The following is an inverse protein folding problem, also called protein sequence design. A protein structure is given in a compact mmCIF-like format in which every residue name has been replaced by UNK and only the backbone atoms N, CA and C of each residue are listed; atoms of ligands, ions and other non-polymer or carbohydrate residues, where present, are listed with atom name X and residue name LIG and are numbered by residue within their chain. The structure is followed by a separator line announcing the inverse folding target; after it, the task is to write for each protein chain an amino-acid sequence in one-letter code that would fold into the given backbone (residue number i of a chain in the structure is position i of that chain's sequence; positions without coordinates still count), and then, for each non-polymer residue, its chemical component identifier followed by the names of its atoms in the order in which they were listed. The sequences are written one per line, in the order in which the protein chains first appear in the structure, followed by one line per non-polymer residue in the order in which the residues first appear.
data_IF_005553471000
#
_entry.id   IF_005553471000
#
_cell.length_a   1.000
_cell.length_b   1.000
_cell.length_c   1.000
_cell.angle_alpha   90.00
_cell.angle_beta   90.00
_cell.angle_gamma   90.00
#
_symmetry.space_group_name_H-M   'P 1'
#
loop_
_entity.id
_entity.type
_entity.pdbx_description
1 polymer ?
#
# COMPACT_ATOMS: atom_id res chain seq x y z
N UNK A 1 -17.26 -2.38 0.04
CA UNK A 1 -15.97 -3.45 -0.46
C UNK A 1 -15.23 -3.97 0.54
N UNK A 2 -14.97 -3.50 2.18
CA UNK A 2 -14.12 -3.98 3.38
C UNK A 2 -15.23 -4.86 3.64
N UNK A 3 -16.49 -4.08 3.91
CA UNK A 3 -17.49 -4.92 4.81
C UNK A 3 -18.31 -5.72 3.97
N UNK A 4 -18.71 -5.85 3.20
CA UNK A 4 -19.46 -6.48 2.30
C UNK A 4 -18.49 -7.74 1.08
N UNK A 5 -17.21 -7.42 0.85
CA UNK A 5 -16.50 -8.35 -0.03
C UNK A 5 -15.15 -8.46 0.91
N UNK A 6 -15.30 -8.71 2.14
CA UNK A 6 -14.13 -8.83 3.18
C UNK A 6 -12.97 -8.31 2.22
N UNK A 7 -12.82 -7.40 1.79
CA UNK A 7 -11.73 -6.81 0.88
C UNK A 7 -10.54 -6.31 2.37
N UNK A 8 -9.44 -6.08 2.19
CA UNK A 8 -8.38 -5.04 3.43
C UNK A 8 -8.73 -4.00 2.43
N UNK A 9 -8.39 -2.57 3.17
CA UNK A 9 -8.07 -1.57 3.01
C UNK A 9 -6.80 -0.90 3.24
N UNK A 10 -6.36 -0.24 1.91
CA UNK A 10 -5.09 0.79 1.62
C UNK A 10 -5.33 1.66 1.20
N UNK A 11 -4.58 2.99 1.22
CA UNK A 11 -4.80 4.60 1.61
C UNK A 11 -3.50 5.32 1.84
N UNK A 12 -3.49 5.97 0.00
CA UNK A 12 -1.85 6.65 -0.02
C UNK A 12 -2.17 8.52 -0.67
N UNK A 13 -2.62 9.35 -0.40
CA UNK A 13 -2.80 10.77 -0.42
C UNK A 13 -1.78 10.64 -1.28
N UNK A 14 -2.24 11.56 -2.54
CA UNK A 14 -1.09 11.64 -3.81
C UNK A 14 -1.51 13.63 -4.03
N UNK A 15 -0.74 14.15 -5.06
CA UNK A 15 -0.70 15.38 -5.42
C UNK A 15 -0.31 16.45 -4.41
N UNK A 16 -0.02 16.22 -2.89
CA UNK A 16 0.72 16.46 -2.03
C UNK A 16 2.53 17.49 -2.46
N UNK A 17 3.00 17.98 -2.05
CA UNK A 17 4.66 17.85 -2.59
C UNK A 17 5.05 16.20 -1.71
N UNK A 18 4.50 15.56 -1.08
CA UNK A 18 4.97 14.04 -0.37
C UNK A 18 3.77 13.37 -0.72
N UNK A 19 3.90 11.87 -0.71
CA UNK A 19 3.17 11.23 -0.47
C UNK A 19 2.44 10.93 1.68
N UNK A 20 1.07 10.83 1.64
CA UNK A 20 0.96 10.78 2.88
C UNK A 20 0.12 9.71 3.48
N UNK A 21 0.53 8.77 4.15
CA UNK A 21 -0.36 7.81 4.44
C UNK A 21 -1.40 8.32 5.59
N UNK A 22 -2.39 7.99 5.48
CA UNK A 22 -3.59 8.46 6.83
C UNK A 22 -4.06 7.21 6.93
N UNK A 23 -4.29 7.56 8.72
CA UNK A 23 -4.75 6.51 9.23
C UNK A 23 -6.24 7.07 9.66
N UNK A 24 -6.98 6.02 10.15
CA UNK A 24 -8.42 6.38 10.57
C UNK A 24 -8.56 5.25 12.03
N UNK A 25 -9.73 5.52 12.82
CA UNK A 25 -9.68 4.83 14.24
C UNK A 25 -9.98 3.21 13.71
N UNK A 26 -10.90 3.13 12.72
CA UNK A 26 -11.19 1.77 12.49
C UNK A 26 -10.10 0.76 11.24
N UNK A 27 -9.13 1.28 11.45
CA UNK A 27 -8.24 1.10 10.50
C UNK A 27 -7.79 -0.24 11.68
N UNK A 28 -7.28 -1.33 11.40
CA UNK A 28 -6.60 -2.70 12.14
C UNK A 28 -5.35 -2.23 11.38
N UNK A 29 -4.70 -3.47 12.02
CA UNK A 29 -3.18 -3.73 11.63
C UNK A 29 -2.52 -3.92 10.54
N UNK A 30 -3.76 -4.54 9.66
CA UNK A 30 -3.83 -5.53 8.36
C UNK A 30 -3.84 -3.96 7.29
N UNK A 31 -4.92 -3.15 7.83
CA UNK A 31 -5.00 -2.17 6.78
C UNK A 31 -4.05 -1.11 6.96
N UNK A 32 -3.39 -0.90 7.83
CA UNK A 32 -2.08 -0.16 7.73
C UNK A 32 -0.83 -0.61 7.40
N UNK A 33 -0.56 -1.69 7.54
CA UNK A 33 0.54 -2.58 7.11
C UNK A 33 0.59 -2.28 5.11
N UNK A 34 -1.34 -2.24 5.01
CA UNK A 34 -1.32 -2.51 3.21
C UNK A 34 -0.84 -1.35 2.86
N UNK A 35 -1.69 -0.31 3.78
CA UNK A 35 -1.16 1.23 3.50
C UNK A 35 0.32 1.73 3.31
N UNK A 36 1.14 1.31 4.45
CA UNK A 36 2.36 1.11 4.46
C UNK A 36 3.29 0.80 3.34
N UNK A 37 3.02 -0.86 2.52
CA UNK A 37 3.20 -0.85 1.99
C UNK A 37 3.19 -0.50 0.16
N UNK A 38 2.00 0.07 0.10
CA UNK A 38 1.47 0.96 -0.93
C UNK A 38 2.51 2.01 -1.09
N UNK A 39 2.92 2.56 -0.02
CA UNK A 39 3.94 3.80 0.32
C UNK A 39 5.09 3.62 -0.32
N UNK A 40 5.91 1.99 0.29
CA UNK A 40 7.24 1.64 -0.35
C UNK A 40 7.06 1.44 -1.79
N UNK A 41 5.55 0.13 -2.59
CA UNK A 41 5.52 0.84 -3.82
C UNK A 41 5.59 1.86 -4.60
N UNK A 42 5.21 3.07 -3.99
CA UNK A 42 4.64 3.90 -4.75
C UNK A 42 6.43 5.00 -4.49
N UNK A 43 7.07 4.72 -3.49
CA UNK A 43 8.21 5.37 -3.33
C UNK A 43 9.58 4.42 -4.82
N UNK A 44 9.31 2.98 -4.33
CA UNK A 44 10.33 2.47 -5.19
C UNK A 44 9.65 2.79 -7.22
N UNK A 45 8.73 2.70 -7.36
CA UNK A 45 8.05 3.43 -8.38
C UNK A 45 8.65 4.75 -9.06
N UNK A 46 8.70 5.78 -7.75
CA UNK A 46 9.37 7.25 -8.68
C UNK A 46 10.24 7.14 -8.48
N UNK A 47 11.46 6.38 -7.76
CA UNK A 47 13.35 6.08 -8.04
C UNK A 47 13.21 5.39 -8.98
N UNK A 48 12.91 4.50 -9.72
CA UNK A 48 13.31 3.09 -10.48
C UNK A 48 12.26 3.55 -11.84
N UNK A 49 11.38 4.32 -11.57
CA UNK A 49 10.28 4.34 -13.24
C UNK A 49 9.35 2.96 -13.39
N UNK A 50 9.94 2.09 -12.67
CA UNK A 50 9.50 0.49 -13.05
C UNK A 50 8.46 0.02 -11.66
N UNK A 51 6.79 -0.53 -12.18
CA UNK A 51 6.12 -1.11 -11.08
C UNK A 51 7.48 -2.22 -10.38
N UNK A 52 6.97 -2.21 -9.37
CA UNK A 52 7.13 -3.15 -8.26
C UNK A 52 6.93 -4.44 -8.86
N UNK A 53 7.91 -5.48 -9.84
CA UNK A 53 7.01 -6.61 -9.91
C UNK A 53 6.93 -7.32 -8.72
N UNK A 54 5.63 -8.27 -8.63
CA UNK A 54 4.67 -8.80 -7.49
C UNK A 54 6.15 -9.20 -6.47
N UNK A 55 6.10 -9.01 -5.76
CA UNK A 55 6.85 -9.84 -4.36
C UNK A 55 6.29 -11.24 -4.46
N UNK A 56 5.93 -11.49 -5.23
CA UNK A 56 5.59 -13.25 -4.91
C UNK A 56 5.64 -13.85 -6.39
N UNK A 57 6.87 -13.95 -6.95
CA UNK A 57 7.22 -14.63 -7.97
C UNK A 57 8.37 -15.28 -7.36
N UNK A 58 9.20 -14.85 -6.66
CA UNK A 58 10.38 -15.52 -5.77
C UNK A 58 10.03 -16.94 -5.03
N UNK A 59 10.91 -17.98 -5.45
CA UNK A 59 10.54 -19.74 -4.32
C UNK A 59 10.38 -18.87 -2.80
N UNK A 60 9.12 -19.42 -2.64
CA UNK A 60 9.44 -19.88 -1.36
C UNK A 60 10.27 -20.96 -1.05
N UNK A 61 11.47 -20.59 -0.20
CA UNK A 61 12.25 -21.98 0.42
C UNK A 61 11.17 -22.00 1.55
#
# INVERSE_FOLDING_TARGET
LTFIAHAEAAGLVMGARVPVMLTSRADDDKARLASAALAVLDAHRRKTGRAAALLGSGPRA
#
